data_IF_443580422498
#
_entry.id   IF_443580422498
#
_cell.length_a   1.000
_cell.length_b   1.000
_cell.length_c   1.000
_cell.angle_alpha   90.00
_cell.angle_beta   90.00
_cell.angle_gamma   90.00
#
_symmetry.space_group_name_H-M   'P 1'
#
loop_
_entity.id
_entity.type
_entity.pdbx_description
1 polymer ?
#
# COMPACT_ATOMS: atom_id res chain seq x y z
N UNK A 1 8.03 -0.59 -13.70
CA UNK A 1 8.28 0.54 -12.72
C UNK A 1 8.09 1.34 -11.97
N UNK A 2 8.31 1.09 -10.35
CA UNK A 2 6.93 2.12 -9.59
C UNK A 2 8.05 2.88 -8.80
N UNK A 3 8.17 3.94 -9.35
CA UNK A 3 9.06 5.03 -9.25
C UNK A 3 9.02 5.46 -7.52
N UNK A 4 9.45 4.73 -6.54
CA UNK A 4 8.86 4.73 -5.25
C UNK A 4 9.61 6.43 -5.05
N UNK A 5 8.91 7.49 -4.58
CA UNK A 5 9.36 8.53 -3.75
C UNK A 5 10.79 8.75 -3.45
N UNK A 6 11.83 10.11 -4.14
CA UNK A 6 12.85 10.33 -3.82
C UNK A 6 13.10 10.67 -2.94
N UNK A 7 11.93 11.09 -1.98
CA UNK A 7 12.46 11.71 -0.73
C UNK A 7 12.77 10.94 0.65
N UNK A 8 14.06 11.11 0.86
CA UNK A 8 14.38 9.86 1.94
C UNK A 8 13.80 10.36 3.62
N UNK A 9 13.59 11.35 3.10
CA UNK A 9 12.49 11.93 4.33
C UNK A 9 11.10 11.40 4.66
N UNK A 10 10.39 11.36 3.24
CA UNK A 10 9.37 10.44 3.41
C UNK A 10 9.47 9.47 3.37
N UNK A 11 10.24 8.48 2.81
CA UNK A 11 10.41 7.14 2.81
C UNK A 11 10.51 6.61 4.71
N UNK A 12 11.22 7.41 5.55
CA UNK A 12 11.78 7.02 6.67
C UNK A 12 10.29 7.67 8.03
N UNK A 13 10.13 8.56 7.64
CA UNK A 13 8.84 8.83 7.97
C UNK A 13 7.22 7.49 7.86
N UNK A 14 7.95 7.16 6.61
CA UNK A 14 6.53 6.33 6.06
C UNK A 14 6.92 4.88 6.85
N UNK A 15 8.30 4.66 7.06
CA UNK A 15 8.35 3.35 7.72
C UNK A 15 8.58 3.17 9.18
N UNK A 16 8.10 4.03 9.36
CA UNK A 16 7.72 4.50 11.32
C UNK A 16 6.42 4.21 11.39
N UNK A 17 5.52 4.46 10.67
CA UNK A 17 4.20 4.20 10.22
C UNK A 17 3.78 2.38 9.83
N UNK A 18 5.05 2.29 8.52
CA UNK A 18 4.36 1.36 8.40
C UNK A 18 4.89 0.18 9.11
N UNK A 19 5.99 0.14 10.29
CA UNK A 19 6.07 -0.85 11.52
C UNK A 19 4.67 -1.12 12.19
N UNK A 20 3.67 0.16 12.41
CA UNK A 20 2.64 -0.07 13.23
C UNK A 20 1.40 -0.53 12.69
N UNK A 21 1.49 -0.93 11.03
CA UNK A 21 0.37 -1.30 10.36
C UNK A 21 1.06 -3.11 10.49
N UNK A 22 1.93 -3.62 10.65
CA UNK A 22 2.54 -4.87 10.92
C UNK A 22 1.87 -5.67 11.87
N UNK A 23 0.86 -6.24 11.08
CA UNK A 23 0.13 -7.73 11.54
C UNK A 23 0.97 -9.11 12.39
N UNK A 24 1.63 -9.84 11.54
CA UNK A 24 2.60 -10.63 11.55
C UNK A 24 3.44 -10.92 10.13
N UNK A 25 4.87 -10.91 11.10
CA UNK A 25 5.90 -11.43 9.81
C UNK A 25 5.88 -12.68 9.80
N UNK A 26 6.04 -13.55 8.13
CA UNK A 26 6.38 -14.38 8.02
C UNK A 26 8.16 -14.33 7.26
N UNK A 27 8.42 -15.47 7.26
CA UNK A 27 10.07 -15.82 6.57
C UNK A 27 10.21 -15.05 4.81
N UNK A 28 9.14 -15.00 4.39
CA UNK A 28 9.26 -14.24 3.22
C UNK A 28 7.70 -13.16 3.00
N UNK A 29 7.37 -12.67 4.07
CA UNK A 29 6.21 -12.28 3.48
C UNK A 29 5.43 -11.45 5.21
N UNK A 30 5.23 -9.77 5.01
CA UNK A 30 4.93 -9.08 6.58
C UNK A 30 3.71 -8.82 5.79
N UNK A 31 2.60 -9.51 6.87
CA UNK A 31 1.49 -9.18 6.81
C UNK A 31 0.61 -8.12 7.32
N UNK A 32 0.16 -7.19 6.78
CA UNK A 32 0.12 -5.61 7.02
C UNK A 32 -1.72 -5.91 7.41
N UNK A 33 -1.86 -5.19 8.73
CA UNK A 33 -3.49 -4.61 9.20
C UNK A 33 -3.64 -3.74 7.84
N UNK A 34 -5.35 -4.09 7.41
CA UNK A 34 -5.67 -3.37 5.85
C UNK A 34 -6.40 -2.17 6.42
N UNK A 35 -5.56 -1.10 6.89
CA UNK A 35 -5.65 0.35 8.13
C UNK A 35 -5.64 1.56 5.97
N UNK A 36 -5.40 1.08 5.25
CA UNK A 36 -5.38 2.01 3.87
C UNK A 36 -6.08 1.26 2.94
N UNK A 37 -6.28 2.30 1.98
CA UNK A 37 -7.05 1.94 1.10
C UNK A 37 -6.49 2.96 -0.23
N UNK A 38 -6.54 2.14 -1.07
CA UNK A 38 -5.71 3.24 -2.73
C UNK A 38 -6.50 2.73 -3.61
N UNK A 39 -6.78 3.23 -4.69
CA UNK A 39 -6.89 3.86 -5.69
C UNK A 39 -6.54 3.27 -6.96
N UNK A 40 -6.11 2.12 -7.78
CA UNK A 40 -5.20 1.64 -8.46
C UNK A 40 -5.64 1.67 -9.88
N UNK A 41 -4.56 2.15 -11.08
CA UNK A 41 -4.48 1.95 -11.86
C UNK A 41 -3.98 0.58 -12.62
N UNK A 42 -4.36 -0.31 -13.40
CA UNK A 42 -4.21 -1.38 -13.79
C UNK A 42 -4.12 -1.84 -15.21
N UNK A 43 -3.77 -2.59 -16.10
CA UNK A 43 -3.59 -3.27 -17.10
C UNK A 43 -4.85 -4.59 -16.83
N UNK A 44 -4.81 -5.44 -16.61
CA UNK A 44 -5.84 -6.69 -16.30
C UNK A 44 -5.13 -7.04 -14.88
N UNK A 45 -6.38 -8.13 -14.64
CA UNK A 45 -5.80 -8.93 -14.19
C UNK A 45 -4.90 -10.47 -14.96
N UNK A 46 -4.00 -10.90 -13.89
CA UNK A 46 -3.44 -12.39 -14.36
C UNK A 46 -4.44 -13.40 -13.96
N UNK A 47 -4.32 -14.60 -14.52
CA UNK A 47 -5.66 -15.75 -14.56
C UNK A 47 -5.37 -16.16 -12.72
N UNK A 48 -4.14 -15.62 -12.32
CA UNK A 48 -4.62 -16.03 -10.71
C UNK A 48 -4.76 -14.70 -9.65
N UNK A 49 -5.40 -13.83 -10.62
CA UNK A 49 -6.14 -12.28 -9.53
C UNK A 49 -5.16 -11.65 -9.40
N UNK A 50 -4.12 -11.38 -9.89
CA UNK A 50 -3.27 -10.56 -9.35
C UNK A 50 -3.18 -9.19 -10.46
N UNK A 51 -2.88 -8.38 -10.05
CA UNK A 51 -2.94 -6.92 -10.66
C UNK A 51 -1.40 -6.68 -11.94
N UNK A 52 -2.01 -6.75 -13.05
CA UNK A 52 -0.40 -6.38 -13.90
C UNK A 52 -0.37 -4.93 -14.09
N UNK A 53 0.67 -4.65 -13.48
CA UNK A 53 1.31 -3.18 -14.09
C UNK A 53 0.90 -2.50 -13.47
N UNK A 54 0.42 -2.89 -12.12
CA UNK A 54 -0.29 -1.60 -11.19
C UNK A 54 0.94 -0.15 -10.93
N UNK A 55 -0.34 1.00 -11.12
CA UNK A 55 0.39 2.37 -10.60
C UNK A 55 -0.94 2.77 -9.83
N UNK A 56 0.20 3.56 -8.56
CA UNK A 56 -0.81 3.94 -7.80
C UNK A 56 -1.59 5.93 -8.30
N UNK A 57 -2.86 5.40 -8.00
CA UNK A 57 -2.96 6.66 -8.24
C UNK A 57 -3.65 7.55 -7.19
N UNK A 58 -4.23 6.86 -6.13
CA UNK A 58 -4.60 8.44 -4.78
C UNK A 58 -4.97 7.14 -3.66
N UNK A 59 -4.68 7.40 -2.71
CA UNK A 59 -5.14 7.05 -1.45
C UNK A 59 -6.82 7.30 -1.19
N UNK A 60 -7.26 6.39 -0.63
CA UNK A 60 -9.26 6.11 -0.22
C UNK A 60 -8.92 6.37 1.33
N UNK A 61 -8.91 7.45 1.74
CA UNK A 61 -9.41 7.82 3.06
C UNK A 61 -11.27 7.83 3.47
N UNK A 62 -11.64 6.67 4.32
CA UNK A 62 -12.68 6.42 4.30
C UNK A 62 -13.01 8.14 5.36
N UNK A 63 -13.72 8.89 4.98
CA UNK A 63 -14.39 10.49 5.53
C UNK A 63 -15.56 10.02 6.65
N UNK A 64 -15.95 8.11 7.05
CA UNK A 64 -16.91 8.30 7.62
C UNK A 64 -16.01 7.87 9.54
N UNK A 65 -16.23 9.11 10.11
CA UNK A 65 -16.09 8.88 11.62
C UNK A 65 -16.35 10.42 11.55
N UNK A 66 -16.93 11.42 11.16
CA UNK A 66 -17.42 12.37 12.11
C UNK A 66 -19.11 12.57 11.73
N UNK A 67 -19.57 11.97 12.88
CA UNK A 67 -20.79 11.54 13.50
C UNK A 67 -20.96 11.86 15.16
#
# INVERSE_FOLDING_TARGET
MLEFVSDAAARQAFAAIARQLVRSESSEWIHLDPAIQCEVKFQCLTKDGKLRSPSFQRFVFDSLSTA
#
